data_IF_375387066592
#
_entry.id   IF_375387066592
#
_cell.length_a   1.000
_cell.length_b   1.000
_cell.length_c   1.000
_cell.angle_alpha   90.00
_cell.angle_beta   90.00
_cell.angle_gamma   90.00
#
_symmetry.space_group_name_H-M   'P 1'
#
loop_
_entity.id
_entity.type
_entity.pdbx_description
1 polymer ?
#
# COMPACT_ATOMS: atom_id res chain seq x y z
N UNK A 1 5.73 23.30 1.69
CA UNK A 1 5.41 22.57 0.55
C UNK A 1 5.60 20.71 0.96
N UNK A 2 4.96 20.35 0.88
CA UNK A 2 5.18 18.40 0.41
C UNK A 2 5.69 18.36 -0.46
N UNK A 3 7.21 17.79 -0.37
CA UNK A 3 8.33 17.18 -1.05
C UNK A 3 7.67 15.72 -1.73
N UNK A 4 7.49 14.70 -1.19
CA UNK A 4 6.95 13.34 -1.37
C UNK A 4 6.85 12.81 -0.48
N UNK A 5 6.70 11.42 -0.74
CA UNK A 5 7.22 10.45 0.24
C UNK A 5 8.15 9.73 1.04
N UNK A 6 8.58 9.95 2.45
CA UNK A 6 9.79 9.94 3.11
C UNK A 6 9.73 8.41 3.36
N UNK A 7 8.52 7.97 4.35
CA UNK A 7 8.22 6.79 4.25
C UNK A 7 7.04 6.59 5.16
N UNK A 8 6.57 5.57 4.80
CA UNK A 8 5.40 5.09 5.46
C UNK A 8 5.47 3.92 6.27
N UNK A 9 5.26 3.45 7.30
CA UNK A 9 5.32 2.19 8.63
C UNK A 9 3.89 1.81 8.92
N UNK A 10 4.42 0.25 9.03
CA UNK A 10 3.15 -0.57 9.10
C UNK A 10 3.77 -1.90 10.26
N UNK A 11 3.06 -2.44 11.03
CA UNK A 11 3.13 -3.32 11.85
C UNK A 11 3.69 -4.55 10.71
N UNK A 12 4.83 -5.38 11.07
CA UNK A 12 5.39 -7.02 10.71
C UNK A 12 5.27 -7.78 11.83
N UNK A 13 4.76 -8.99 11.73
CA UNK A 13 5.08 -9.81 12.43
C UNK A 13 6.37 -10.45 13.01
N UNK A 14 7.23 -10.33 11.61
CA UNK A 14 8.37 -11.14 12.17
C UNK A 14 9.44 -10.24 11.38
N UNK A 15 10.37 -10.08 11.33
CA UNK A 15 11.23 -8.52 10.84
C UNK A 15 12.46 -9.63 9.30
N UNK A 16 12.46 -11.28 9.77
CA UNK A 16 13.39 -11.73 8.89
C UNK A 16 12.39 -12.44 7.92
N UNK A 17 11.27 -12.64 8.39
CA UNK A 17 10.06 -12.15 7.03
C UNK A 17 9.66 -11.88 6.14
N UNK A 18 9.56 -10.46 6.82
CA UNK A 18 9.05 -9.22 6.12
C UNK A 18 10.42 -9.13 5.10
N UNK A 19 11.44 -9.13 5.70
CA UNK A 19 13.17 -8.88 4.60
C UNK A 19 13.08 -10.08 3.60
N UNK A 20 13.14 -11.09 3.58
CA UNK A 20 12.75 -11.94 2.61
C UNK A 20 11.61 -11.75 2.11
N UNK A 21 10.39 -11.54 1.91
CA UNK A 21 9.69 -10.96 1.30
C UNK A 21 9.85 -9.82 0.12
N UNK A 22 10.29 -8.49 0.73
CA UNK A 22 10.73 -6.97 0.27
C UNK A 22 11.82 -6.86 0.09
N UNK A 23 12.92 -7.73 0.60
CA UNK A 23 14.10 -7.49 -0.19
C UNK A 23 14.07 -8.84 -1.21
N UNK A 24 14.67 -10.35 -0.92
CA UNK A 24 14.83 -11.39 -1.40
C UNK A 24 13.58 -11.38 -2.59
N UNK A 25 12.60 -11.15 -2.42
CA UNK A 25 11.37 -11.35 -3.78
C UNK A 25 10.74 -10.07 -4.53
N UNK A 26 10.51 -8.61 -3.84
CA UNK A 26 10.67 -7.63 -4.42
C UNK A 26 11.80 -7.16 -4.95
N UNK A 27 13.09 -6.87 -4.23
CA UNK A 27 14.48 -6.70 -4.91
C UNK A 27 14.48 -5.14 -4.12
N UNK A 28 13.35 -4.64 -2.51
CA UNK A 28 13.83 -3.54 -2.60
C UNK A 28 15.15 -4.08 -1.06
N UNK A 29 16.24 -3.26 -1.32
CA UNK A 29 17.28 -3.27 -0.24
C UNK A 29 16.83 -3.39 1.09
N UNK A 30 17.36 -3.47 2.02
CA UNK A 30 17.31 -3.17 4.06
C UNK A 30 18.28 -1.88 4.03
N UNK A 31 17.94 -0.89 3.92
CA UNK A 31 18.50 0.01 4.11
C UNK A 31 19.14 0.58 5.14
N UNK A 32 17.99 0.43 6.57
CA UNK A 32 18.29 0.84 7.63
C UNK A 32 17.71 0.00 8.72
N UNK A 33 18.16 0.00 9.81
CA UNK A 33 17.46 -0.81 11.03
C UNK A 33 17.81 0.01 12.15
N UNK A 34 16.41 -0.06 12.81
CA UNK A 34 16.64 0.59 14.37
C UNK A 34 15.93 -0.19 15.42
N UNK A 35 17.00 -0.30 16.47
CA UNK A 35 16.20 -1.00 17.51
C UNK A 35 16.14 0.48 18.65
N UNK A 36 14.74 -0.01 19.12
CA UNK A 36 13.70 1.21 20.33
C UNK A 36 13.87 0.29 21.29
N UNK A 37 14.95 0.73 22.46
CA UNK A 37 14.56 -0.03 23.80
C UNK A 37 13.85 0.47 24.70
N UNK A 38 13.39 1.91 24.46
CA UNK A 38 12.30 2.35 25.67
C UNK A 38 11.30 3.60 24.59
N UNK A 39 10.64 4.00 25.34
CA UNK A 39 9.65 4.67 25.04
C UNK A 39 9.81 5.80 24.93
N UNK A 40 9.07 7.73 24.38
CA UNK A 40 9.59 8.69 24.92
C UNK A 40 9.16 8.85 26.78
N UNK A 41 8.28 8.12 27.28
CA UNK A 41 8.48 8.29 28.29
C UNK A 41 9.42 7.52 29.39
N UNK A 42 9.86 7.09 28.74
CA UNK A 42 11.17 6.25 29.30
C UNK A 42 10.50 4.53 29.98
N UNK A 43 9.84 4.21 29.34
CA UNK A 43 9.22 2.75 29.28
C UNK A 43 9.97 1.82 28.64
N UNK A 44 10.24 0.43 29.04
CA UNK A 44 11.10 -0.43 29.01
C UNK A 44 10.14 -0.70 27.28
N UNK A 45 10.71 -1.08 26.34
CA UNK A 45 10.08 -1.73 24.66
C UNK A 45 11.36 -2.26 24.33
N UNK A 46 10.72 -3.38 23.35
CA UNK A 46 11.68 -3.73 22.75
C UNK A 46 11.20 -4.16 21.23
N UNK A 47 11.24 -3.62 20.10
CA UNK A 47 10.87 -2.66 18.87
C UNK A 47 12.39 -3.07 18.15
N UNK A 48 11.93 -3.25 16.91
CA UNK A 48 12.85 -3.27 15.79
C UNK A 48 11.86 -2.38 14.69
N UNK A 49 12.81 -1.84 14.10
CA UNK A 49 12.08 -0.33 12.86
C UNK A 49 13.26 -0.86 11.81
N UNK A 50 12.37 -1.44 11.05
CA UNK A 50 13.33 -2.03 9.41
C UNK A 50 13.14 -0.70 8.32
N UNK A 51 13.34 -0.32 7.46
CA UNK A 51 13.59 0.79 6.21
C UNK A 51 13.86 -0.44 4.78
N UNK A 52 12.86 -0.29 3.96
CA UNK A 52 13.41 -0.86 2.83
C UNK A 52 13.24 0.32 1.66
N UNK A 53 14.35 0.76 1.01
CA UNK A 53 14.29 1.77 -0.09
C UNK A 53 14.04 1.52 -1.24
N UNK A 54 13.41 2.44 -1.82
CA UNK A 54 13.01 2.90 -3.60
C UNK A 54 13.58 3.04 -4.23
N UNK A 55 13.57 3.36 -5.45
CA UNK A 55 14.33 4.60 -6.11
C UNK A 55 14.59 5.54 -6.42
N UNK A 56 13.43 5.96 -5.88
CA UNK A 56 13.08 7.41 -5.38
C UNK A 56 13.16 8.21 -4.56
N UNK A 57 14.19 6.93 -3.73
CA UNK A 57 14.71 7.09 -1.86
C UNK A 57 13.78 7.43 -0.50
N UNK A 58 12.27 7.13 -1.47
CA UNK A 58 11.67 6.78 -0.49
C UNK A 58 11.38 5.69 0.48
N UNK A 59 10.86 5.14 1.44
CA UNK A 59 11.05 3.65 1.95
C UNK A 59 9.57 3.26 2.44
N UNK A 60 9.75 1.95 2.26
CA UNK A 60 8.69 0.93 3.36
C UNK A 60 9.24 0.53 4.79
N UNK A 61 8.51 0.55 5.65
CA UNK A 61 9.08 0.86 6.84
C UNK A 61 8.04 -0.14 7.25
N UNK A 62 8.96 -0.98 8.47
CA UNK A 62 8.14 -1.71 9.36
C UNK A 62 8.49 -1.65 10.83
N UNK A 63 7.86 -2.17 11.95
CA UNK A 63 7.68 -2.29 13.32
C UNK A 63 7.48 -3.60 13.54
N UNK A 64 8.48 -4.22 14.01
CA UNK A 64 8.76 -5.68 14.43
C UNK A 64 8.32 -5.24 16.32
N UNK A 65 7.14 -5.05 16.95
CA UNK A 65 7.07 -4.96 18.76
C UNK A 65 6.21 -6.15 19.31
N UNK A 66 7.24 -7.41 19.91
CA UNK A 66 6.46 -8.36 20.12
C UNK A 66 5.21 -8.32 21.55
N UNK A 67 6.34 -7.20 22.17
CA UNK A 67 5.47 -6.91 23.57
C UNK A 67 4.43 -6.02 23.36
N UNK A 68 3.72 -5.85 21.91
CA UNK A 68 2.74 -4.70 21.66
C UNK A 68 1.89 -5.45 20.90
N UNK A 69 0.15 -5.88 21.55
CA UNK A 69 -0.59 -6.77 21.25
C UNK A 69 -1.07 -5.96 19.58
N UNK A 70 -1.48 -6.93 18.64
CA UNK A 70 -1.66 -6.52 17.10
C UNK A 70 -2.72 -7.32 16.55
N UNK A 71 -3.75 -6.67 15.87
CA UNK A 71 -4.21 -7.85 15.22
C UNK A 71 -3.83 -7.83 13.91
N UNK A 72 -3.14 -8.94 13.33
CA UNK A 72 -2.88 -9.14 11.97
C UNK A 72 -3.59 -9.65 11.14
N UNK A 73 -4.53 -9.75 9.83
CA UNK A 73 -5.31 -9.90 9.29
C UNK A 73 -5.21 -9.74 7.80
N UNK A 74 -5.44 -10.61 6.71
CA UNK A 74 -5.29 -10.45 5.67
C UNK A 74 -7.05 -9.28 5.31
N UNK A 75 -5.65 -8.06 4.60
CA UNK A 75 -6.40 -6.56 4.11
C UNK A 75 -6.94 -6.83 2.59
N UNK A 76 -8.56 -6.43 2.80
CA UNK A 76 -9.07 -6.03 1.77
C UNK A 76 -8.25 -5.07 1.01
N UNK A 77 -8.13 -4.77 -0.24
CA UNK A 77 -7.80 -4.16 -1.03
C UNK A 77 -8.21 -2.88 -0.58
N UNK A 78 -9.85 -3.08 -1.07
CA UNK A 78 -10.20 -1.28 -0.27
C UNK A 78 -10.07 -0.73 1.08
N UNK A 79 -8.98 -1.31 1.99
CA UNK A 79 -8.75 -1.22 3.08
C UNK A 79 -7.46 -0.87 3.06
N UNK A 80 -6.49 -1.47 2.84
CA UNK A 80 -5.34 -0.70 2.37
C UNK A 80 -4.66 -1.88 1.39
N UNK A 81 -3.77 -1.58 0.43
CA UNK A 81 -2.67 -1.93 -0.10
C UNK A 81 -1.84 -0.44 -0.58
N UNK A 82 -0.23 -1.55 -0.71
CA UNK A 82 0.46 -0.13 -1.00
C UNK A 82 1.30 -0.82 -2.26
N UNK A 83 1.20 0.57 -3.45
CA UNK A 83 0.83 0.57 -4.89
C UNK A 83 2.72 0.89 -5.54
N UNK A 84 3.35 -0.07 -5.60
CA UNK A 84 4.70 0.37 -5.99
C UNK A 84 4.90 0.39 -7.84
N UNK A 85 5.33 1.33 -8.29
CA UNK A 85 5.47 1.69 -9.39
C UNK A 85 6.70 0.62 -10.49
N UNK A 86 6.39 -0.16 -11.78
CA UNK A 86 7.24 -0.72 -11.67
C UNK A 86 7.00 -0.76 -13.59
N UNK A 87 7.96 -1.07 -14.45
CA UNK A 87 8.48 -1.06 -15.74
C UNK A 87 6.72 -2.10 -16.01
N UNK A 88 6.34 -2.07 -17.37
CA UNK A 88 5.31 -3.52 -17.82
C UNK A 88 5.41 -4.54 -17.63
N UNK A 89 6.97 -4.76 -18.70
CA UNK A 89 7.91 -6.16 -18.44
C UNK A 89 7.83 -6.90 -17.35
N UNK A 90 8.25 -5.87 -16.42
CA UNK A 90 8.27 -6.31 -14.97
C UNK A 90 7.33 -7.16 -14.21
N UNK A 91 5.68 -6.51 -14.30
CA UNK A 91 4.39 -7.56 -14.19
C UNK A 91 4.33 -8.73 -14.32
N UNK A 92 4.89 -9.19 -15.82
CA UNK A 92 5.05 -10.71 -16.27
C UNK A 92 5.94 -11.44 -15.36
N UNK A 93 7.67 -11.18 -15.27
CA UNK A 93 8.27 -11.61 -14.65
C UNK A 93 8.22 -11.84 -12.85
N UNK A 94 7.54 -10.81 -12.48
CA UNK A 94 7.03 -10.81 -11.22
C UNK A 94 6.13 -11.82 -10.79
N UNK A 95 4.94 -11.63 -11.49
CA UNK A 95 3.71 -12.59 -11.42
C UNK A 95 4.56 -14.31 -11.59
N UNK A 96 5.37 -14.77 -12.37
CA UNK A 96 5.96 -15.94 -12.35
C UNK A 96 6.96 -16.05 -11.40
N UNK A 97 7.17 -15.14 -11.21
CA UNK A 97 8.19 -15.51 -9.71
C UNK A 97 7.84 -16.21 -8.46
N UNK A 98 6.40 -15.29 -8.44
CA UNK A 98 5.28 -15.65 -7.25
C UNK A 98 5.11 -16.26 -7.34
N UNK A 99 4.07 -17.07 -8.38
CA UNK A 99 3.51 -18.06 -8.86
C UNK A 99 4.83 -19.60 -8.51
N UNK A 100 6.18 -19.14 -8.84
CA UNK A 100 6.83 -20.29 -8.33
C UNK A 100 7.51 -20.49 -7.04
N UNK A 101 7.03 -19.22 -6.32
CA UNK A 101 7.60 -19.33 -4.74
C UNK A 101 6.20 -19.67 -4.10
N UNK A 102 4.96 -20.10 -4.76
CA UNK A 102 3.67 -20.13 -4.19
C UNK A 102 3.47 -19.50 -3.21
N UNK A 103 3.28 -17.91 -3.78
CA UNK A 103 2.67 -16.70 -2.95
C UNK A 103 1.27 -16.77 -3.39
N UNK A 104 0.20 -15.84 -2.78
CA UNK A 104 -0.62 -15.87 -3.26
C UNK A 104 -0.79 -14.56 -4.13
N UNK A 105 -1.25 -14.86 -5.27
CA UNK A 105 -0.77 -13.70 -6.64
C UNK A 105 -2.14 -13.52 -7.74
N UNK A 106 -2.23 -12.50 -7.74
CA UNK A 106 -3.38 -12.13 -8.84
C UNK A 106 -2.84 -11.17 -9.54
N UNK A 107 -3.90 -10.93 -11.00
CA UNK A 107 -3.69 -10.23 -11.98
C UNK A 107 -3.11 -10.84 -13.34
N UNK A 108 -2.66 -10.47 -14.71
CA UNK A 108 -3.07 -8.77 -14.51
C UNK A 108 -4.26 -8.29 -14.77
N UNK A 109 -4.74 -7.54 -14.10
CA UNK A 109 -5.50 -6.10 -14.01
C UNK A 109 -5.55 -4.78 -14.78
N UNK A 110 -6.14 -5.04 -15.84
CA UNK A 110 -6.48 -3.49 -16.18
C UNK A 110 -7.16 -2.23 -15.78
N UNK A 111 -6.74 -1.30 -15.14
CA UNK A 111 -7.26 -0.18 -14.61
C UNK A 111 -7.55 0.83 -15.77
N UNK A 112 -7.78 0.71 -17.20
CA UNK A 112 -7.51 2.03 -18.05
C UNK A 112 -5.76 2.05 -17.83
N UNK A 113 -5.69 3.14 -16.82
CA UNK A 113 -4.76 4.01 -16.41
C UNK A 113 -3.26 3.33 -16.38
N UNK A 114 -3.65 2.13 -15.51
CA UNK A 114 -2.35 1.11 -15.24
C UNK A 114 -3.03 0.13 -15.19
N UNK A 115 -1.99 -1.03 -15.46
CA UNK A 115 -2.07 -2.53 -15.79
C UNK A 115 -1.29 -2.78 -14.46
N UNK A 116 -2.26 -3.59 -13.11
CA UNK A 116 -1.22 -4.40 -12.09
C UNK A 116 -1.16 -5.62 -11.82
N UNK A 117 -0.49 -5.97 -10.84
CA UNK A 117 -0.59 -7.65 -10.44
C UNK A 117 -0.27 -7.35 -8.84
N UNK A 118 -1.32 -8.18 -8.22
CA UNK A 118 -1.04 -8.23 -6.24
C UNK A 118 -0.60 -8.97 -5.83
N UNK A 119 -0.13 -9.26 -5.27
CA UNK A 119 0.59 -9.93 -3.58
C UNK A 119 0.15 -9.75 -2.69
N UNK A 120 -0.32 -10.95 -1.47
CA UNK A 120 -0.26 -10.76 -0.13
C UNK A 120 0.96 -10.65 0.77
N UNK A 121 1.57 -10.16 1.31
CA UNK A 121 2.93 -10.20 2.13
C UNK A 121 2.99 -11.08 3.47
N UNK A 122 3.70 -11.48 4.21
CA UNK A 122 3.19 -12.75 4.95
C UNK A 122 2.86 -11.84 6.04
N UNK A 123 2.49 -10.58 6.84
CA UNK A 123 1.98 -10.02 7.51
C UNK A 123 0.11 -9.65 7.21
N UNK A 124 0.18 -10.34 5.78
CA UNK A 124 -1.47 -10.09 5.50
C UNK A 124 -2.03 -8.65 4.39
N UNK A 125 -0.63 -7.71 4.08
CA UNK A 125 -0.93 -6.64 3.61
C UNK A 125 -0.63 -7.12 1.82
N UNK A 126 -2.07 -6.17 1.02
CA UNK A 126 -1.98 -5.83 -0.33
C UNK A 126 -0.81 -5.84 -0.84
N UNK A 127 0.32 -6.01 -1.64
CA UNK A 127 1.06 -5.45 -2.33
C UNK A 127 0.83 -5.35 -3.41
N UNK A 128 0.38 -4.19 -3.82
CA UNK A 128 0.56 -4.42 -5.87
C UNK A 128 1.56 -3.77 -6.45
N UNK A 129 2.27 -3.95 -7.47
CA UNK A 129 2.77 -3.75 -8.59
C UNK A 129 2.05 -3.31 -9.99
N UNK A 130 2.30 -1.95 -10.28
CA UNK A 130 2.06 -1.26 -11.37
C UNK A 130 2.22 -0.72 -12.32
N UNK A 131 2.49 -0.92 -13.60
CA UNK A 131 2.91 -0.20 -14.87
C UNK A 131 1.82 0.94 -15.41
N UNK A 132 2.26 2.36 -15.59
CA UNK A 132 1.40 3.17 -16.04
C UNK A 132 0.95 2.40 -17.62
N UNK A 133 -0.21 2.92 -18.10
CA UNK A 133 -0.44 3.03 -19.45
C UNK A 133 -0.42 3.66 -20.21
N UNK A 134 0.06 4.30 -21.47
CA UNK A 134 -0.53 5.41 -22.01
C UNK A 134 -1.15 6.57 -21.96
N UNK A 135 -2.00 6.19 -20.99
CA UNK A 135 -3.79 7.07 -21.09
C UNK A 135 -3.71 7.21 -19.70
N UNK A 136 -2.48 6.99 -18.65
CA UNK A 136 -2.24 7.32 -17.44
C UNK A 136 -1.81 8.57 -16.65
N UNK A 137 -1.50 9.50 -18.16
CA UNK A 137 -1.07 11.14 -17.94
C UNK A 137 -2.32 11.88 -17.95
N UNK A 138 -3.29 10.97 -19.04
CA UNK A 138 -4.62 12.26 -19.05
C UNK A 138 -5.41 11.64 -18.23
N UNK A 139 -5.65 10.52 -17.61
CA UNK A 139 -6.39 10.40 -17.38
C UNK A 139 -6.41 10.41 -15.38
N UNK A 140 -4.67 11.06 -15.27
CA UNK A 140 -4.02 11.75 -14.17
C UNK A 140 -4.40 12.99 -14.09
N UNK A 141 -4.57 13.70 -15.22
CA UNK A 141 -4.50 15.04 -14.96
C UNK A 141 -5.63 16.01 -14.70
N UNK A 142 -5.26 16.63 -13.25
CA UNK A 142 -6.57 17.05 -12.61
C UNK A 142 -7.41 18.09 -13.49
N UNK A 143 -6.70 18.92 -14.26
CA UNK A 143 -6.78 19.95 -15.65
C UNK A 143 -8.08 19.13 -16.38
N UNK A 144 -8.48 17.95 -16.31
CA UNK A 144 -8.88 17.25 -17.25
C UNK A 144 -9.93 16.38 -17.66
N UNK A 145 -9.63 15.40 -15.91
CA UNK A 145 -9.99 14.77 -15.34
C UNK A 145 -11.54 14.68 -14.65
N UNK A 146 -11.61 15.79 -14.53
CA UNK A 146 -13.23 15.84 -14.14
C UNK A 146 -13.27 15.64 -12.36
N UNK A 147 -11.95 15.46 -11.58
CA UNK A 147 -12.05 14.80 -10.49
C UNK A 147 -12.91 15.35 -9.46
N UNK A 148 -12.78 16.41 -9.51
CA UNK A 148 -13.38 17.05 -7.98
C UNK A 148 -15.19 16.84 -8.55
N UNK A 149 -15.60 17.53 -9.74
CA UNK A 149 -17.06 17.13 -10.43
C UNK A 149 -17.06 15.38 -9.78
N UNK A 150 -16.85 14.33 -9.97
CA UNK A 150 -17.10 12.98 -9.71
C UNK A 150 -16.74 13.16 -8.44
N UNK A 151 -16.07 13.35 -7.23
CA UNK A 151 -16.04 13.68 -5.92
C UNK A 151 -17.39 14.11 -5.53
N UNK A 152 -18.11 15.28 -6.17
CA UNK A 152 -19.31 16.37 -5.27
C UNK A 152 -20.22 15.43 -5.89
N UNK A 153 -20.41 14.68 -6.89
CA UNK A 153 -21.66 13.41 -7.48
C UNK A 153 -21.84 12.46 -6.61
N UNK A 154 -20.51 12.32 -6.33
CA UNK A 154 -20.55 11.00 -5.38
C UNK A 154 -21.37 11.42 -3.92
N UNK A 155 -20.75 12.67 -3.35
CA UNK A 155 -21.22 13.35 -1.71
C UNK A 155 -22.18 13.45 -2.25
N UNK A 156 -23.12 13.93 -3.24
CA UNK A 156 -24.40 14.66 -3.41
C UNK A 156 -25.09 12.99 -3.46
N UNK A 157 -24.44 11.87 -3.57
CA UNK A 157 -25.58 10.83 -3.66
C UNK A 157 -25.63 10.06 -2.81
N UNK A 158 -24.60 10.69 -1.80
CA UNK A 158 -24.35 9.99 -0.34
C UNK A 158 -25.36 10.48 0.57
N UNK A 159 -25.47 11.47 0.52
CA UNK A 159 -26.52 12.46 1.38
C UNK A 159 -28.06 11.68 1.22
N UNK A 160 -28.71 10.87 2.24
CA UNK A 160 -30.09 11.11 2.30
C UNK A 160 -30.83 12.28 1.45
N UNK A 161 -31.88 11.73 0.75
CA UNK A 161 -32.78 12.56 0.49
C UNK A 161 -33.53 13.21 1.93
N UNK A 162 -33.32 14.40 1.67
CA UNK A 162 -34.06 15.31 2.94
C UNK A 162 -35.54 14.78 3.09
N UNK A 163 -35.95 13.74 4.11
CA UNK A 163 -37.22 13.90 4.38
C UNK A 163 -38.09 14.74 3.90
N UNK A 164 -38.71 14.76 3.05
CA UNK A 164 -39.88 15.87 2.52
C UNK A 164 -41.12 15.34 3.38
N UNK A 165 -41.20 16.29 4.72
CA UNK A 165 -41.97 16.47 5.45
C UNK A 165 -42.95 17.31 5.08
N UNK A 166 -44.21 15.86 5.13
CA UNK A 166 -45.05 15.93 4.47
C UNK A 166 -46.15 16.89 5.73
N UNK A 167 -46.18 17.96 6.21
CA UNK A 167 -47.23 17.96 7.26
C UNK A 167 -48.80 18.14 5.79
N UNK A 168 -49.36 17.20 6.43
CA UNK A 168 -50.45 17.11 6.65
C UNK A 168 -51.95 17.60 7.68
N UNK A 169 -52.34 19.27 7.38
CA UNK A 169 -53.04 19.65 7.99
C UNK A 169 -54.21 18.70 8.34
#
# INVERSE_FOLDING_TARGET
MIKGLHHNAYRCRDSEQTRQFYEDFLGLPLSGSLEIRATKTGRPTSVLHTFYRLDDGSYLAFFEAPDMPFEFKAQHDFDLHIALEVEEPRLNEMLAKGRARGLECRGISDHEFVHSIYFRDPNGYVIELTAKTPQHAQLMNPATNDARGILQRWQRAKSPAAATGSSIS
#
